data_IF_245885896595
#
_entry.id   IF_245885896595
#
_cell.length_a   1.000
_cell.length_b   1.000
_cell.length_c   1.000
_cell.angle_alpha   90.00
_cell.angle_beta   90.00
_cell.angle_gamma   90.00
#
_symmetry.space_group_name_H-M   'P 1'
#
loop_
_entity.id
_entity.type
_entity.pdbx_description
1 polymer ?
#
# COMPACT_ATOMS: atom_id res chain seq x y z
N UNK A 1 15.69 -23.29 1.28
CA UNK A 1 13.98 -23.25 1.67
C UNK A 1 13.72 -24.92 0.82
N UNK A 2 14.27 -25.81 0.03
CA UNK A 2 13.76 -26.93 -0.05
C UNK A 2 14.96 -27.73 0.37
N UNK A 3 15.42 -27.41 2.36
CA UNK A 3 15.88 -28.28 3.19
C UNK A 3 15.00 -29.25 3.93
N UNK A 4 15.32 -30.43 3.70
CA UNK A 4 14.38 -31.35 5.05
C UNK A 4 14.40 -30.73 6.37
N UNK A 5 13.11 -30.82 6.92
CA UNK A 5 12.97 -30.98 8.47
C UNK A 5 14.12 -31.56 9.34
N UNK A 6 14.61 -30.51 10.03
CA UNK A 6 15.93 -31.53 11.00
C UNK A 6 16.88 -30.64 10.58
N UNK A 7 17.23 -30.29 9.41
CA UNK A 7 18.59 -29.77 8.96
C UNK A 7 19.18 -28.22 9.74
N UNK A 8 20.23 -27.97 9.54
CA UNK A 8 20.75 -26.80 10.54
C UNK A 8 20.31 -25.55 9.73
N UNK A 9 20.22 -25.61 8.59
CA UNK A 9 19.59 -24.65 7.45
C UNK A 9 17.86 -24.68 7.33
N UNK A 10 17.11 -25.32 7.88
CA UNK A 10 15.82 -25.30 7.31
C UNK A 10 14.84 -24.05 8.11
N UNK A 11 14.60 -23.31 7.53
CA UNK A 11 13.76 -22.23 8.01
C UNK A 11 12.12 -22.00 8.05
N UNK A 12 11.66 -22.02 9.45
CA UNK A 12 10.23 -22.59 10.04
C UNK A 12 9.78 -21.30 8.58
N UNK A 13 8.34 -21.83 8.34
CA UNK A 13 7.55 -20.98 7.10
C UNK A 13 6.94 -19.98 7.97
N UNK A 14 6.74 -20.20 9.07
CA UNK A 14 6.60 -18.75 10.39
C UNK A 14 7.82 -17.54 9.94
N UNK A 15 9.13 -17.74 9.80
CA UNK A 15 9.96 -16.76 9.54
C UNK A 15 9.93 -16.53 7.93
N UNK A 16 9.71 -17.00 7.38
CA UNK A 16 9.39 -16.36 5.69
C UNK A 16 8.38 -15.93 5.70
N UNK A 17 7.18 -15.64 6.21
CA UNK A 17 6.01 -15.19 6.70
C UNK A 17 6.24 -13.72 6.92
N UNK A 18 6.84 -13.66 7.92
CA UNK A 18 7.35 -12.53 8.75
C UNK A 18 8.26 -11.70 8.29
N UNK A 19 9.20 -12.52 7.71
CA UNK A 19 10.49 -12.11 6.84
C UNK A 19 9.53 -11.24 5.62
N UNK A 20 8.90 -11.62 4.84
CA UNK A 20 8.73 -11.13 3.49
C UNK A 20 7.12 -10.07 4.05
N UNK A 21 6.57 -10.58 5.16
CA UNK A 21 6.15 -9.09 5.49
C UNK A 21 6.79 -7.39 5.96
N UNK A 22 8.01 -8.34 6.41
CA UNK A 22 9.17 -6.88 7.18
C UNK A 22 9.43 -6.38 5.69
N UNK A 23 9.92 -7.05 4.34
CA UNK A 23 9.74 -7.22 3.06
C UNK A 23 8.97 -5.73 2.48
N UNK A 24 7.63 -5.97 3.17
CA UNK A 24 6.88 -5.14 2.25
C UNK A 24 6.70 -3.81 3.20
N UNK A 25 6.88 -3.89 4.14
CA UNK A 25 7.46 -2.49 5.27
C UNK A 25 8.46 -1.62 4.47
N UNK A 26 9.60 -2.50 4.06
CA UNK A 26 10.91 -1.80 3.26
C UNK A 26 10.47 -0.85 2.67
N UNK A 27 9.56 -2.05 1.43
CA UNK A 27 8.95 -1.10 0.44
C UNK A 27 8.31 0.63 0.40
N UNK A 28 7.43 0.44 1.55
CA UNK A 28 7.01 1.54 2.41
C UNK A 28 7.52 2.46 2.68
N UNK A 29 8.78 1.93 3.94
CA UNK A 29 9.81 3.36 4.46
C UNK A 29 10.83 3.63 2.88
N UNK A 30 10.69 2.84 1.97
CA UNK A 30 11.50 3.36 0.57
C UNK A 30 10.57 4.41 -0.16
N UNK A 31 8.90 4.16 0.09
CA UNK A 31 8.51 4.95 -0.71
C UNK A 31 8.02 6.66 0.32
N UNK A 32 8.21 6.22 1.35
CA UNK A 32 8.22 7.24 2.15
C UNK A 32 9.43 8.36 2.32
N UNK A 33 10.70 7.68 2.10
CA UNK A 33 11.51 8.62 2.10
C UNK A 33 11.76 9.29 1.15
N UNK A 34 11.05 8.14 0.05
CA UNK A 34 11.66 9.21 -1.34
C UNK A 34 10.84 10.30 -1.00
N UNK A 35 10.22 11.21 -0.54
CA UNK A 35 9.40 12.12 -0.48
C UNK A 35 10.18 12.89 0.85
N UNK A 36 10.00 12.21 1.98
CA UNK A 36 10.33 13.20 3.27
C UNK A 36 12.02 13.35 2.68
N UNK A 37 12.58 12.06 2.29
CA UNK A 37 14.03 12.64 2.49
C UNK A 37 14.71 13.39 1.46
N UNK A 38 14.29 13.58 -0.04
CA UNK A 38 14.65 14.12 -1.16
C UNK A 38 13.72 14.98 -1.07
N UNK A 39 12.24 15.10 -0.88
CA UNK A 39 11.56 16.51 -1.29
C UNK A 39 10.99 17.49 0.16
N UNK A 40 11.40 16.77 1.29
CA UNK A 40 11.16 17.58 2.20
C UNK A 40 9.93 17.54 2.84
N UNK A 41 8.94 16.90 2.36
CA UNK A 41 8.02 16.82 2.43
C UNK A 41 7.83 15.73 3.46
N UNK A 42 7.04 15.83 4.94
CA UNK A 42 6.50 14.52 5.77
C UNK A 42 5.38 14.51 5.82
N UNK A 43 4.98 13.49 4.99
CA UNK A 43 3.64 12.80 4.54
C UNK A 43 3.44 11.86 5.62
N UNK A 44 2.54 12.04 6.66
CA UNK A 44 1.35 11.09 7.51
C UNK A 44 0.34 10.35 7.31
N UNK A 45 0.55 10.73 5.85
CA UNK A 45 -0.45 10.36 5.17
C UNK A 45 -0.63 8.38 4.45
N UNK A 46 0.74 8.32 4.53
CA UNK A 46 1.29 6.90 3.67
C UNK A 46 0.27 5.40 3.71
N UNK A 47 -0.18 5.39 5.08
CA UNK A 47 -0.89 4.82 5.91
C UNK A 47 -2.74 4.23 4.92
N UNK A 48 -2.71 5.57 4.50
CA UNK A 48 -3.74 5.57 3.49
C UNK A 48 -3.48 5.35 2.21
N UNK A 49 -2.61 5.18 1.73
CA UNK A 49 -2.16 4.35 -0.17
C UNK A 49 -1.65 2.75 0.37
N UNK A 50 -1.25 2.45 1.61
CA UNK A 50 -0.63 1.40 1.85
C UNK A 50 -1.96 0.38 2.34
N UNK A 51 -2.74 0.87 2.74
CA UNK A 51 -4.38 0.12 3.24
C UNK A 51 -5.02 -0.21 1.49
N UNK A 52 -5.28 1.19 0.78
CA UNK A 52 -5.97 1.41 -0.33
C UNK A 52 -5.73 0.05 -1.37
N UNK A 53 -4.25 -0.14 -1.69
CA UNK A 53 -3.75 -0.93 -1.92
C UNK A 53 -3.45 -2.72 -1.38
N UNK A 54 -3.74 -2.60 -0.78
CA UNK A 54 -4.03 -3.61 0.51
C UNK A 54 -5.82 -4.07 0.33
N UNK A 55 -6.30 -3.95 -0.21
CA UNK A 55 -8.09 -3.37 -0.21
C UNK A 55 -7.91 -4.15 -1.35
N UNK A 56 -7.86 -3.46 -2.04
CA UNK A 56 -7.33 -4.01 -3.66
C UNK A 56 -6.96 -5.34 -4.01
N UNK A 57 -5.86 -5.86 -3.32
CA UNK A 57 -5.77 -6.93 -3.60
C UNK A 57 -6.22 -7.78 -2.91
N UNK A 58 -6.96 -7.67 -1.97
CA UNK A 58 -7.83 -8.18 -0.54
C UNK A 58 -9.29 -8.38 -1.28
N UNK A 59 -9.60 -7.69 -2.26
CA UNK A 59 -10.80 -7.50 -2.84
C UNK A 59 -11.19 -8.89 -3.72
N UNK A 60 -9.70 -8.99 -4.40
CA UNK A 60 -9.55 -9.72 -5.77
C UNK A 60 -9.26 -10.97 -4.58
N UNK A 61 -8.85 -11.07 -4.00
CA UNK A 61 -8.74 -12.73 -3.25
C UNK A 61 -10.10 -13.15 -2.54
N UNK A 62 -10.84 -12.23 -1.97
CA UNK A 62 -11.84 -12.62 -1.39
C UNK A 62 -12.83 -12.59 -2.46
N UNK A 63 -12.58 -12.44 -3.71
CA UNK A 63 -13.27 -12.98 -5.15
C UNK A 63 -12.78 -14.21 -5.29
N UNK A 64 -11.67 -14.68 -5.24
CA UNK A 64 -11.30 -15.84 -5.57
C UNK A 64 -11.49 -17.10 -4.36
N UNK A 65 -12.47 -16.72 -3.44
CA UNK A 65 -12.33 -17.93 -2.10
C UNK A 65 -14.16 -18.49 -2.79
N UNK A 66 -15.07 -18.15 -3.58
CA UNK A 66 -16.19 -18.83 -4.15
C UNK A 66 -16.81 -19.81 -2.79
N UNK A 67 -17.26 -20.75 -3.29
CA UNK A 67 -18.39 -21.75 -3.23
C UNK A 67 -17.09 -22.13 -1.79
N UNK A 68 -15.91 -22.04 -1.59
CA UNK A 68 -14.76 -22.77 -0.22
C UNK A 68 -14.94 -22.15 0.80
N UNK A 69 -15.97 -20.58 0.86
CA UNK A 69 -16.70 -20.09 1.98
C UNK A 69 -17.28 -20.17 3.24
N UNK A 70 -17.60 -19.85 4.21
CA UNK A 70 -18.51 -20.38 5.05
C UNK A 70 -20.06 -20.61 4.46
N UNK A 71 -20.21 -19.88 3.90
CA UNK A 71 -21.78 -19.75 3.03
C UNK A 71 -21.54 -20.27 2.01
N UNK A 72 -20.72 -20.43 0.99
CA UNK A 72 -21.05 -21.25 0.16
C UNK A 72 -21.93 -20.73 -1.44
N UNK A 73 -21.25 -19.48 -1.00
CA UNK A 73 -21.77 -18.18 -2.04
C UNK A 73 -20.49 -17.98 -3.21
N UNK A 74 -21.21 -18.08 -4.19
CA UNK A 74 -20.21 -18.05 -5.27
C UNK A 74 -19.82 -16.82 -5.61
N UNK A 75 -20.64 -15.92 -5.84
CA UNK A 75 -21.13 -14.89 -6.40
C UNK A 75 -21.19 -13.69 -4.60
N UNK A 76 -21.11 -13.51 -3.94
CA UNK A 76 -20.55 -13.34 -3.02
C UNK A 76 -19.68 -13.22 -1.76
N UNK A 77 -18.75 -12.40 -1.70
CA UNK A 77 -17.90 -12.95 -0.26
C UNK A 77 -18.99 -13.08 1.05
N UNK A 78 -17.97 -13.84 1.87
CA UNK A 78 -18.71 -14.38 3.06
C UNK A 78 -19.63 -13.31 3.88
N UNK A 79 -18.87 -12.19 4.07
CA UNK A 79 -18.73 -11.05 5.51
C UNK A 79 -19.86 -10.37 4.21
N UNK A 80 -20.22 -10.00 3.11
CA UNK A 80 -21.51 -9.37 2.62
C UNK A 80 -22.60 -10.48 2.38
N UNK A 81 -22.87 -11.81 2.69
CA UNK A 81 -23.78 -12.90 2.98
C UNK A 81 -24.15 -12.89 4.26
N UNK A 82 -23.47 -12.52 4.83
CA UNK A 82 -23.52 -11.97 6.32
C UNK A 82 -24.54 -10.94 6.43
N UNK A 83 -24.15 -9.85 5.76
CA UNK A 83 -24.32 -8.32 5.99
C UNK A 83 -26.22 -8.72 5.27
N UNK A 84 -26.28 -9.58 4.21
CA UNK A 84 -27.85 -9.77 3.77
C UNK A 84 -27.72 -8.82 2.43
N UNK A 85 -26.40 -8.12 1.71
CA UNK A 85 -25.99 -7.79 0.54
C UNK A 85 -27.17 -8.84 -0.46
N UNK A 86 -27.56 -8.48 -1.66
CA UNK A 86 -28.39 -8.99 -2.65
C UNK A 86 -27.29 -9.11 -3.57
N UNK A 87 -26.72 -8.17 -3.88
CA UNK A 87 -25.18 -8.33 -5.00
C UNK A 87 -24.01 -7.46 -4.60
N UNK A 88 -22.89 -8.10 -5.30
CA UNK A 88 -21.38 -6.89 -4.89
C UNK A 88 -21.90 -5.62 -5.39
N UNK A 89 -21.79 -4.67 -4.71
CA UNK A 89 -21.23 -3.04 -5.21
C UNK A 89 -20.32 -2.95 -6.48
N UNK A 90 -20.45 -1.88 -7.61
CA UNK A 90 -20.16 -1.63 -8.90
C UNK A 90 -18.67 -1.69 -8.79
N UNK A 91 -18.37 -0.91 -7.56
CA UNK A 91 -16.74 -0.82 -7.17
C UNK A 91 -15.81 -2.21 -7.23
N UNK A 92 -16.54 -3.38 -6.70
CA UNK A 92 -16.05 -4.73 -6.48
C UNK A 92 -16.07 -5.66 -8.04
N UNK A 93 -16.59 -4.63 -9.33
CA UNK A 93 -16.44 -5.19 -10.54
C UNK A 93 -15.19 -5.21 -10.96
N UNK A 94 -14.85 -6.09 -11.50
CA UNK A 94 -13.45 -6.45 -11.96
C UNK A 94 -12.80 -7.19 -11.23
N UNK A 95 -12.70 -7.04 -10.06
CA UNK A 95 -11.77 -7.50 -9.20
C UNK A 95 -11.55 -9.70 -9.02
N UNK A 96 -12.80 -9.93 -9.96
CA UNK A 96 -12.41 -11.40 -10.59
C UNK A 96 -10.92 -11.52 -10.83
N UNK A 97 -10.67 -10.65 -11.70
CA UNK A 97 -9.40 -10.59 -12.71
C UNK A 97 -7.98 -9.96 -11.95
N UNK A 98 -7.10 -11.00 -11.75
CA UNK A 98 -5.86 -10.40 -11.47
C UNK A 98 -4.92 -9.28 -11.88
N UNK A 99 -4.89 -9.00 -12.85
CA UNK A 99 -4.96 -7.62 -13.94
C UNK A 99 -5.47 -6.49 -13.77
N UNK A 100 -6.63 -6.43 -13.30
CA UNK A 100 -7.45 -5.55 -12.71
C UNK A 100 -7.09 -5.25 -11.72
N UNK A 101 -6.92 -6.42 -10.67
CA UNK A 101 -6.93 -5.94 -9.27
C UNK A 101 -5.22 -5.03 -9.05
N UNK A 102 -4.05 -5.59 -9.98
CA UNK A 102 -2.95 -5.42 -10.24
C UNK A 102 -2.62 -3.93 -10.66
N UNK A 103 -3.52 -3.57 -11.70
CA UNK A 103 -3.80 -2.03 -12.09
C UNK A 103 -4.26 -1.45 -11.03
N UNK A 104 -5.15 -1.82 -10.32
CA UNK A 104 -6.29 -1.20 -9.18
C UNK A 104 -5.25 -0.74 -7.92
N UNK A 105 -4.39 -1.93 -7.88
CA UNK A 105 -3.36 -1.41 -6.56
C UNK A 105 -2.36 -0.31 -6.78
N UNK A 106 -2.18 0.21 -8.02
CA UNK A 106 -1.26 1.17 -8.26
C UNK A 106 -2.25 2.54 -8.33
N UNK A 107 -3.32 2.02 -9.28
CA UNK A 107 -4.21 3.22 -9.82
C UNK A 107 -4.76 3.65 -8.37
N UNK A 108 -5.30 2.88 -7.78
CA UNK A 108 -6.39 3.77 -6.59
C UNK A 108 -5.62 4.97 -5.81
N UNK A 109 -4.09 4.30 -5.01
CA UNK A 109 -3.29 4.97 -4.18
C UNK A 109 -2.69 6.27 -5.26
N UNK A 110 -2.48 6.25 -6.13
CA UNK A 110 -2.02 7.08 -7.27
C UNK A 110 -2.54 7.78 -7.63
N UNK A 111 -4.07 7.47 -7.43
CA UNK A 111 -5.10 8.76 -8.62
C UNK A 111 -5.55 9.86 -6.60
N UNK A 112 -5.54 8.88 -5.87
CA UNK A 112 -5.53 9.58 -4.49
C UNK A 112 -4.58 10.51 -4.32
N UNK A 113 -3.54 10.18 -4.11
CA UNK A 113 -2.03 11.05 -4.04
C UNK A 113 -1.99 12.13 -4.78
N UNK A 114 -2.34 11.85 -6.44
CA UNK A 114 -2.68 12.52 -7.26
C UNK A 114 -3.25 13.37 -6.92
N UNK A 115 -4.65 13.42 -6.55
CA UNK A 115 -5.42 14.41 -6.05
C UNK A 115 -5.85 15.48 -5.34
N UNK A 116 -5.27 14.47 -4.12
CA UNK A 116 -4.59 15.30 -2.44
C UNK A 116 -3.16 15.98 -2.46
N UNK A 117 -2.17 15.43 -3.49
CA UNK A 117 -0.72 16.27 -3.85
C UNK A 117 -1.18 17.53 -4.45
N UNK A 118 -2.02 17.35 -5.86
CA UNK A 118 -2.79 18.67 -6.26
C UNK A 118 -3.19 19.62 -5.57
N UNK A 119 -4.45 19.28 -5.22
CA UNK A 119 -5.22 20.35 -4.06
C UNK A 119 -4.26 21.00 -2.92
N UNK A 120 -2.82 20.13 -2.16
CA UNK A 120 -2.23 20.31 -1.47
C UNK A 120 -0.87 21.90 -1.74
N UNK A 121 -0.25 20.96 -2.66
CA UNK A 121 0.56 21.43 -3.39
C UNK A 121 0.10 23.19 -4.23
N UNK A 122 -1.16 23.15 -4.41
CA UNK A 122 -1.71 24.58 -5.68
C UNK A 122 -1.99 25.22 -4.31
N UNK A 123 -2.09 24.99 -3.21
CA UNK A 123 -2.77 25.39 -2.49
C UNK A 123 -1.06 25.86 -1.25
N UNK A 124 -0.39 25.96 -1.76
CA UNK A 124 0.83 26.23 -0.89
C UNK A 124 0.64 25.66 0.57
N UNK A 125 0.40 24.44 0.68
CA UNK A 125 0.05 24.26 1.84
C UNK A 125 1.67 23.05 2.02
N UNK A 126 2.40 23.24 2.97
CA UNK A 126 3.91 23.00 3.33
C UNK A 126 4.39 22.31 5.05
N UNK A 127 5.33 21.96 5.09
CA UNK A 127 5.79 21.91 6.26
C UNK A 127 5.14 20.72 7.02
N UNK A 128 4.37 21.21 8.48
CA UNK A 128 3.60 20.47 9.36
C UNK A 128 2.51 20.68 8.68
N UNK A 129 1.63 21.65 8.45
CA UNK A 129 -0.01 21.65 8.20
C UNK A 129 -0.21 20.70 6.80
N UNK A 130 0.83 20.07 5.91
CA UNK A 130 1.01 19.40 4.90
C UNK A 130 0.87 17.63 5.85
N UNK A 131 1.52 17.64 6.84
CA UNK A 131 1.55 16.54 7.66
C UNK A 131 0.18 16.41 8.55
N UNK A 132 -0.28 17.73 8.94
CA UNK A 132 -1.18 17.22 9.99
C UNK A 132 -2.88 17.20 8.52
N UNK A 133 -2.56 17.69 7.47
CA UNK A 133 -3.71 17.18 6.91
C UNK A 133 -3.83 16.19 6.20
N UNK A 134 -2.38 15.23 5.86
CA UNK A 134 -2.59 13.72 5.34
C UNK A 134 -2.73 13.04 6.71
N UNK A 135 -2.58 13.51 8.04
CA UNK A 135 -3.41 12.60 8.81
C UNK A 135 -4.81 12.39 9.46
N UNK A 136 -5.44 13.26 8.92
CA UNK A 136 -6.45 13.94 8.88
C UNK A 136 -7.62 12.86 7.87
N UNK A 137 -6.87 13.08 6.83
CA UNK A 137 -6.50 12.18 5.70
C UNK A 137 -7.12 10.69 5.88
N UNK A 138 -5.92 10.28 6.41
CA UNK A 138 -5.86 8.62 7.11
C UNK A 138 -7.66 8.58 7.92
N UNK A 139 -7.26 8.96 8.88
CA UNK A 139 -8.41 9.28 9.99
C UNK A 139 -9.85 9.07 9.28
N UNK A 140 -9.86 9.97 8.05
CA UNK A 140 -11.34 10.13 7.91
C UNK A 140 -11.48 8.69 6.84
N UNK A 141 -10.25 7.86 6.18
CA UNK A 141 -10.42 6.90 5.64
C UNK A 141 -10.66 5.84 6.13
N UNK A 142 -9.99 5.47 7.68
CA UNK A 142 -10.13 4.51 9.02
C UNK A 142 -11.80 4.06 9.22
N UNK A 143 -12.19 5.70 9.26
CA UNK A 143 -13.62 5.74 9.52
C UNK A 143 -14.76 4.95 8.76
N UNK A 144 -14.16 5.61 7.61
CA UNK A 144 -15.11 5.55 6.19
C UNK A 144 -15.02 3.57 5.75
N UNK A 145 -13.63 3.06 6.51
CA UNK A 145 -13.46 1.73 6.12
C UNK A 145 -14.50 0.70 7.44
N UNK A 146 -14.36 1.36 8.19
CA UNK A 146 -14.86 0.75 9.81
C UNK A 146 -16.08 0.83 9.34
N UNK A 147 -17.43 1.32 7.96
CA UNK A 147 -18.62 1.31 8.41
C UNK A 147 -18.55 0.21 7.50
N UNK A 148 -19.82 -0.98 7.66
CA UNK A 148 -19.91 -1.98 7.37
C UNK A 148 -20.68 -2.21 5.89
N UNK A 149 -21.78 -0.83 5.75
CA UNK A 149 -22.21 -0.34 4.77
C UNK A 149 -21.12 0.31 3.22
N UNK A 150 -20.25 0.65 3.56
CA UNK A 150 -19.00 0.92 2.71
C UNK A 150 -18.59 -0.49 2.24
N UNK A 151 -18.99 -2.05 2.14
CA UNK A 151 -18.18 -3.04 1.88
C UNK A 151 -17.59 -3.45 1.92
N UNK A 152 -16.44 -3.19 2.76
CA UNK A 152 -15.16 -3.50 2.85
C UNK A 152 -14.57 -3.89 4.12
N UNK A 153 -15.50 -5.18 4.64
CA UNK A 153 -15.97 -5.48 5.72
C UNK A 153 -15.81 -5.29 7.31
N UNK A 154 -15.93 -3.44 7.29
CA UNK A 154 -16.33 -3.09 8.72
C UNK A 154 -14.98 -3.43 9.60
N UNK A 155 -15.50 -3.50 10.68
CA UNK A 155 -14.43 -3.81 11.68
C UNK A 155 -13.35 -4.91 11.47
N UNK A 156 -13.79 -6.04 10.77
CA UNK A 156 -13.04 -7.10 10.39
C UNK A 156 -12.37 -7.14 9.67
N UNK A 157 -12.48 -6.17 8.60
CA UNK A 157 -12.47 -6.25 7.41
C UNK A 157 -12.12 -6.96 6.30
N UNK A 158 -11.17 -7.16 5.54
CA UNK A 158 -10.77 -8.84 4.41
C UNK A 158 -10.11 -9.98 5.27
N UNK A 159 -10.52 -11.04 5.22
CA UNK A 159 -10.12 -12.07 5.74
C UNK A 159 -10.36 -13.15 5.04
N UNK A 160 -9.79 -14.42 6.00
CA UNK A 160 -9.77 -15.96 5.57
C UNK A 160 -9.83 -15.58 3.97
N UNK A 161 -8.26 -15.20 3.41
CA UNK A 161 -7.89 -15.35 2.30
C UNK A 161 -7.59 -16.83 1.55
N UNK A 162 -8.33 -17.94 0.30
CA UNK A 162 -7.94 -19.15 0.44
C UNK A 162 -7.03 -19.19 -0.53
N UNK A 163 -6.65 -18.75 -1.51
CA UNK A 163 -6.03 -18.45 -2.22
C UNK A 163 -5.40 -17.39 -3.68
N UNK A 164 -3.89 -17.47 -4.35
CA UNK A 164 -4.08 -16.24 -4.86
C UNK A 164 -3.54 -16.86 -6.40
N UNK A 165 -3.66 -16.23 -7.61
CA UNK A 165 -3.79 -17.12 -8.57
C UNK A 165 -4.58 -18.54 -9.11
N UNK A 166 -4.80 -19.16 -8.29
CA UNK A 166 -4.99 -20.88 -7.93
C UNK A 166 -4.13 -21.22 -7.17
N UNK A 167 -3.36 -20.91 -6.66
CA UNK A 167 -2.07 -21.14 -5.17
C UNK A 167 -3.01 -21.04 -3.99
N UNK A 168 -3.15 -22.19 -3.25
CA UNK A 168 -3.31 -22.23 -2.06
C UNK A 168 -2.28 -21.29 -0.96
N UNK A 169 -3.04 -20.48 -0.24
CA UNK A 169 -2.20 -19.58 0.35
C UNK A 169 -1.45 -20.58 1.52
N UNK A 170 -2.29 -21.51 2.03
CA UNK A 170 -1.66 -22.62 3.08
C UNK A 170 -0.54 -23.48 3.18
N UNK A 171 -0.13 -23.41 1.52
CA UNK A 171 1.02 -23.85 0.93
C UNK A 171 2.11 -23.75 1.34
N UNK A 172 3.34 -24.66 1.81
CA UNK A 172 4.63 -23.56 2.04
C UNK A 172 5.32 -22.97 0.84
N UNK A 173 5.24 -23.53 -0.41
CA UNK A 173 5.42 -23.41 -1.47
C UNK A 173 5.40 -21.73 -2.14
N UNK A 174 3.91 -21.65 -1.84
CA UNK A 174 3.22 -20.58 -1.89
C UNK A 174 4.11 -19.35 -1.15
N UNK A 175 3.91 -19.89 -0.26
CA UNK A 175 4.58 -18.90 1.05
C UNK A 175 6.09 -18.52 0.98
N UNK A 176 6.65 -19.02 0.23
CA UNK A 176 7.87 -18.92 -0.35
C UNK A 176 7.61 -17.96 -1.87
N UNK A 177 7.27 -18.40 -2.42
CA UNK A 177 6.71 -17.60 -3.79
C UNK A 177 6.52 -16.66 -3.31
N UNK A 178 5.45 -16.05 -2.70
CA UNK A 178 5.26 -14.85 -2.16
C UNK A 178 6.48 -13.64 -1.28
N UNK A 179 7.39 -14.20 -0.63
CA UNK A 179 8.43 -14.05 -0.04
C UNK A 179 9.57 -13.42 -1.37
N UNK A 180 9.46 -14.55 -2.34
CA UNK A 180 10.50 -14.18 -3.14
C UNK A 180 10.21 -13.10 -3.95
N UNK A 181 8.54 -12.91 -4.60
CA UNK A 181 7.73 -12.10 -5.51
C UNK A 181 8.22 -10.70 -4.66
N UNK A 182 8.28 -10.72 -2.78
CA UNK A 182 8.32 -9.11 -2.37
C UNK A 182 9.71 -8.90 -2.42
N UNK A 183 10.36 -9.60 -2.06
CA UNK A 183 11.89 -9.62 -2.03
C UNK A 183 12.30 -9.27 -3.80
N UNK A 184 11.54 -9.64 -4.78
CA UNK A 184 11.81 -9.19 -6.11
C UNK A 184 11.24 -7.62 -6.29
N UNK A 185 10.15 -7.24 -6.00
CA UNK A 185 9.83 -5.85 -5.89
C UNK A 185 9.93 -5.06 -4.98
N UNK A 186 10.67 -5.58 -4.14
CA UNK A 186 11.82 -4.54 -3.30
C UNK A 186 12.73 -4.00 -3.63
N UNK A 187 13.75 -4.88 -4.57
CA UNK A 187 14.74 -4.60 -5.29
C UNK A 187 14.25 -3.59 -6.47
N UNK A 188 13.16 -4.03 -7.41
CA UNK A 188 12.68 -3.23 -8.47
C UNK A 188 12.55 -1.91 -7.88
N UNK A 189 11.51 -1.45 -6.41
CA UNK A 189 10.91 -0.02 -6.06
C UNK A 189 12.61 0.73 -6.11
N UNK A 190 13.41 -0.34 -5.15
CA UNK A 190 14.76 0.43 -4.94
C UNK A 190 15.15 1.09 -5.94
N UNK A 191 15.62 0.33 -7.30
CA UNK A 191 15.60 0.94 -8.46
C UNK A 191 15.53 2.17 -9.05
N UNK A 192 13.93 1.96 -8.92
CA UNK A 192 12.99 2.92 -9.22
C UNK A 192 13.10 4.25 -8.55
N UNK A 193 13.12 4.27 -7.39
CA UNK A 193 13.40 5.30 -6.29
C UNK A 193 15.13 5.94 -6.53
N UNK A 194 16.10 5.14 -6.99
CA UNK A 194 17.46 5.24 -7.28
C UNK A 194 17.58 6.04 -8.37
N UNK A 195 17.11 5.86 -9.83
CA UNK A 195 16.77 6.35 -10.90
C UNK A 195 15.94 7.58 -10.75
N UNK A 196 15.23 7.93 -9.58
CA UNK A 196 14.56 9.04 -9.63
C UNK A 196 15.57 10.41 -8.94
N UNK A 197 15.86 9.47 -7.94
CA UNK A 197 17.17 10.48 -6.97
C UNK A 197 18.07 10.68 -7.97
N UNK A 198 18.61 10.09 -8.58
CA UNK A 198 20.05 10.16 -9.50
C UNK A 198 19.84 11.23 -10.90
N UNK A 199 18.65 11.25 -11.11
CA UNK A 199 17.94 11.91 -11.85
C UNK A 199 18.37 13.55 -11.88
N UNK A 200 17.63 14.28 -13.24
CA UNK A 200 17.72 15.88 -12.95
C UNK A 200 16.67 16.04 -11.95
N UNK A 201 15.70 15.13 -12.03
CA UNK A 201 14.39 15.43 -11.05
C UNK A 201 14.91 15.52 -9.40
N UNK A 202 15.99 14.19 -9.51
CA UNK A 202 16.21 14.35 -8.25
C UNK A 202 16.98 15.49 -7.22
N UNK A 203 17.93 16.04 -8.59
CA UNK A 203 18.56 17.07 -8.02
C UNK A 203 17.37 18.49 -7.57
N UNK A 204 16.24 18.26 -8.40
CA UNK A 204 15.35 19.81 -8.50
C UNK A 204 14.49 19.33 -7.04
N UNK A 205 14.64 18.05 -6.65
CA UNK A 205 13.89 17.74 -5.44
C UNK A 205 14.85 18.36 -4.06
N UNK A 206 16.13 18.22 -4.09
CA UNK A 206 16.77 18.44 -3.07
C UNK A 206 16.89 19.66 -3.14
N UNK A 207 16.73 20.69 -4.48
CA UNK A 207 16.92 21.91 -4.21
C UNK A 207 15.72 23.00 -4.13
N UNK A 208 14.44 21.89 -3.95
CA UNK A 208 13.51 22.37 -3.76
C UNK A 208 12.96 22.39 -2.16
N UNK A 209 13.75 21.69 -1.91
CA UNK A 209 13.39 21.26 -0.20
C UNK A 209 14.70 21.90 0.23
N UNK A 210 15.68 22.43 0.32
CA UNK A 210 16.81 23.74 0.38
C UNK A 210 16.80 24.77 0.36
N UNK A 211 16.07 25.37 -0.86
CA UNK A 211 15.33 26.50 -1.04
C UNK A 211 14.38 26.72 -1.70
N UNK A 212 12.93 26.28 -1.37
CA UNK A 212 11.96 26.46 -2.97
C UNK A 212 11.79 27.45 -3.66
N UNK A 213 12.28 28.89 -2.89
CA UNK A 213 11.84 29.94 -3.21
C UNK A 213 12.55 30.33 -4.44
N UNK A 214 14.17 30.29 -4.02
CA UNK A 214 14.90 30.40 -4.92
C UNK A 214 14.70 29.28 -6.37
N UNK A 215 14.56 27.99 -6.04
CA UNK A 215 13.95 26.92 -7.40
C UNK A 215 12.74 27.87 -8.11
N UNK A 216 11.47 28.42 -7.39
CA UNK A 216 10.93 28.99 -8.35
C UNK A 216 11.51 30.22 -8.91
N UNK A 217 12.20 30.61 -8.52
CA UNK A 217 12.62 32.19 -9.08
C UNK A 217 13.40 31.92 -10.28
N UNK A 218 14.45 30.86 -10.35
CA UNK A 218 14.50 30.57 -11.60
C UNK A 218 13.67 29.79 -12.43
N UNK A 219 12.65 29.60 -12.72
CA UNK A 219 11.34 29.68 -13.15
C UNK A 219 11.00 27.80 -13.30
N UNK A 220 11.42 27.51 -12.28
CA UNK A 220 11.12 25.86 -12.10
C UNK A 220 9.95 25.59 -12.02
N UNK A 221 8.64 24.83 -12.18
CA UNK A 221 7.44 24.16 -11.73
C UNK A 221 8.02 23.02 -10.80
N UNK A 222 8.30 23.43 -9.10
CA UNK A 222 8.43 23.26 -8.07
C UNK A 222 6.78 22.66 -7.62
N UNK A 223 5.53 22.82 -7.90
CA UNK A 223 4.20 21.98 -7.57
C UNK A 223 4.43 20.77 -8.65
N UNK A 224 4.72 21.04 -9.87
CA UNK A 224 4.34 19.26 -10.52
C UNK A 224 5.74 18.76 -10.57
N UNK A 225 6.85 19.48 -9.80
CA UNK A 225 8.23 18.15 -8.86
C UNK A 225 7.66 17.43 -7.70
N UNK A 226 6.96 18.43 -7.26
CA UNK A 226 6.30 17.77 -5.46
C UNK A 226 5.61 16.66 -5.83
N UNK A 227 4.14 17.07 -7.29
CA UNK A 227 3.07 16.10 -6.75
C UNK A 227 3.54 14.92 -7.75
N UNK A 228 4.08 14.75 -8.64
CA UNK A 228 4.90 13.99 -9.15
C UNK A 228 5.46 12.82 -8.59
N UNK A 229 6.82 13.08 -7.32
CA UNK A 229 6.91 12.56 -6.62
C UNK A 229 6.11 11.61 -5.39
N UNK A 230 5.05 12.40 -5.35
CA UNK A 230 4.28 12.24 -4.01
C UNK A 230 3.13 11.16 -4.92
N UNK A 231 2.66 11.59 -5.86
CA UNK A 231 1.75 10.22 -6.59
C UNK A 231 2.22 8.89 -6.66
N UNK A 232 3.97 9.37 -6.99
CA UNK A 232 4.86 7.82 -7.38
C UNK A 232 4.75 7.12 -5.86
N UNK A 233 5.17 7.66 -4.64
CA UNK A 233 5.47 7.66 -3.58
C UNK A 233 4.03 6.50 -3.16
N UNK A 234 2.75 7.43 -3.43
CA UNK A 234 1.71 6.64 -2.75
C UNK A 234 1.38 5.52 -3.66
N UNK A 235 1.82 5.57 -5.04
CA UNK A 235 1.87 3.74 -5.72
C UNK A 235 2.49 2.77 -5.36
N UNK A 236 3.71 3.50 -4.93
CA UNK A 236 4.71 2.42 -4.43
C UNK A 236 4.32 1.88 -2.94
N UNK A 237 3.25 2.99 -1.84
CA UNK A 237 2.68 2.49 -0.82
C UNK A 237 1.79 1.28 -0.96
N UNK A 238 1.01 1.67 -2.22
CA UNK A 238 -0.10 1.08 -2.59
C UNK A 238 0.19 -0.52 -2.80
N UNK A 239 1.87 -0.97 -3.78
CA UNK A 239 2.07 -1.97 -4.17
C UNK A 239 2.55 -2.46 -2.93
N UNK A 240 3.18 -2.01 -1.75
CA UNK A 240 3.79 -2.27 -0.07
C UNK A 240 2.15 -2.96 0.36
N UNK A 241 1.51 -2.69 0.09
CA UNK A 241 0.20 -2.57 1.28
C UNK A 241 -0.43 -4.18 0.24
N UNK A 242 -0.24 -4.43 -1.18
CA UNK A 242 -0.97 -5.37 -1.87
C UNK A 242 0.12 -6.72 -1.54
N UNK A 243 1.01 -6.53 -1.18
CA UNK A 243 2.35 -7.35 -0.48
C UNK A 243 1.78 -7.70 0.14
N UNK A 244 1.49 -6.92 1.11
CA UNK A 244 1.52 -7.40 2.75
C UNK A 244 0.60 -8.12 2.93
N UNK A 245 -0.78 -7.89 1.82
CA UNK A 245 -2.02 -8.80 2.71
C UNK A 245 -1.97 -10.49 2.50
N UNK A 246 -1.07 -10.98 0.94
CA UNK A 246 -1.61 -11.91 1.24
C UNK A 246 -0.39 -13.02 2.23
N UNK A 247 0.32 -12.13 2.78
CA UNK A 247 1.45 -12.86 3.51
C UNK A 247 0.88 -12.58 5.04
N UNK A 248 -0.28 -11.90 5.84
CA UNK A 248 -0.65 -11.76 6.68
C UNK A 248 -1.81 -12.41 6.94
N UNK A 249 -2.49 -12.71 5.22
CA UNK A 249 -3.67 -13.05 5.54
C UNK A 249 -4.83 -12.48 6.02
N UNK A 250 -4.96 -10.64 6.31
CA UNK A 250 -6.08 -9.70 6.75
C UNK A 250 -5.90 -8.49 6.31
N UNK A 251 -6.87 -7.68 5.80
CA UNK A 251 -6.52 -6.23 6.38
C UNK A 251 -7.95 -5.61 6.38
N UNK A 252 -7.46 -4.64 7.74
CA UNK A 252 -8.53 -4.14 8.11
C UNK A 252 -8.29 -2.23 8.29
N UNK A 253 -9.18 -1.86 8.79
CA UNK A 253 -9.24 -0.47 8.73
C UNK A 253 -8.22 0.12 9.81
N UNK A 254 -7.54 -0.37 10.58
CA UNK A 254 -6.81 -0.42 11.56
C UNK A 254 -5.51 -0.01 10.50
N UNK A 255 -5.27 -0.48 9.60
CA UNK A 255 -4.36 -0.39 8.82
C UNK A 255 -4.31 1.33 8.56
N UNK A 256 -5.12 2.01 8.82
CA UNK A 256 -5.41 3.47 8.28
C UNK A 256 -5.15 4.51 9.01
N UNK A 257 -4.64 3.80 10.92
CA UNK A 257 -4.37 4.62 11.70
C UNK A 257 -3.39 4.96 12.07
N UNK A 258 -3.40 6.58 11.90
CA UNK A 258 -2.80 7.93 12.61
C UNK A 258 -1.49 7.03 13.00
N UNK A 259 -1.59 6.68 13.93
CA UNK A 259 -0.26 5.75 15.06
C UNK A 259 0.58 4.61 13.67
N UNK A 260 -0.16 4.01 12.76
CA UNK A 260 0.72 3.56 11.79
C UNK A 260 1.64 4.37 10.77
N UNK A 261 0.69 5.54 10.56
CA UNK A 261 1.55 6.24 9.58
C UNK A 261 2.49 6.97 10.43
N UNK A 262 2.86 7.37 12.16
CA UNK A 262 3.57 7.59 12.44
C UNK A 262 4.71 6.62 12.58
N UNK A 263 4.48 5.71 13.08
CA UNK A 263 5.22 4.11 13.06
C UNK A 263 5.94 3.90 11.61
N UNK A 264 5.45 4.15 10.57
CA UNK A 264 6.11 4.10 9.61
C UNK A 264 7.14 5.73 9.41
N UNK A 265 7.01 6.82 9.91
CA UNK A 265 7.67 7.80 9.62
C UNK A 265 9.04 7.63 10.67
N UNK A 266 8.78 6.79 11.60
CA UNK A 266 9.61 6.56 12.84
C UNK A 266 11.26 5.71 12.14
N UNK A 267 10.47 4.73 11.62
CA UNK A 267 11.02 3.62 10.33
C UNK A 267 12.27 4.10 9.62
N UNK A 268 11.84 5.40 8.73
CA UNK A 268 12.32 5.63 7.51
C UNK A 268 13.86 6.84 8.68
N UNK A 269 12.98 7.34 9.81
CA UNK A 269 13.91 8.45 10.50
C UNK A 269 15.18 7.81 11.12
N UNK A 270 15.08 6.63 11.81
CA UNK A 270 15.84 5.92 12.36
C UNK A 270 16.54 5.42 11.67
N UNK A 271 16.55 4.55 10.26
CA UNK A 271 17.26 4.07 9.18
C UNK A 271 16.55 2.81 9.07
#
# INVERSE_FOLDING_TARGET
LAVPEGSLFHIPTFWVTTLGKYLAFAILALSLDLIWGYAGILSLGHGAFFGLGGYAMGMYMMRQVGERGVYGNPDLPDFMVFLNWDSVPWYWLGFDQFWFAAVMVLAVPGALGFVFGWLAFRSRITGVYFSIISQAMVYAFMLAFFRNEMGFGGNNGLTDFKDILGFELSRETTKVGLYVATAVSLLIVYFICRAVVSSKLGRLLIAVRDAENRVRFLGYSVTNAKLFVFTLSAMLAGLAGALYVPQVGIINPREFAPAKSIEMAIWVAVG
#
